data_IF_728019441881
#
_entry.id   IF_728019441881
#
_cell.length_a   1.000
_cell.length_b   1.000
_cell.length_c   1.000
_cell.angle_alpha   90.00
_cell.angle_beta   90.00
_cell.angle_gamma   90.00
#
_symmetry.space_group_name_H-M   'P 1'
#
loop_
_entity.id
_entity.type
_entity.pdbx_description
1 polymer ?
#
# COMPACT_ATOMS: atom_id res chain seq x y z
N UNK A 1 16.58 10.00 -13.09
CA UNK A 1 16.39 10.41 -11.69
C UNK A 1 17.67 11.13 -11.11
N UNK A 2 17.38 11.82 -10.19
CA UNK A 2 18.38 12.45 -9.11
C UNK A 2 18.07 11.49 -7.61
N UNK A 3 19.40 11.54 -6.74
CA UNK A 3 19.05 10.89 -5.54
C UNK A 3 18.02 10.92 -5.01
N UNK A 4 17.32 12.21 -4.82
CA UNK A 4 16.44 12.41 -4.20
C UNK A 4 14.72 11.69 -4.22
N UNK A 5 14.73 12.16 -5.74
CA UNK A 5 13.66 11.16 -6.93
C UNK A 5 13.52 9.67 -6.23
N UNK A 6 15.25 9.27 -6.40
CA UNK A 6 15.45 7.36 -5.98
C UNK A 6 15.38 7.01 -4.38
N UNK A 7 15.33 7.94 -3.63
CA UNK A 7 15.21 8.06 -2.34
C UNK A 7 13.25 7.36 -1.86
N UNK A 8 12.98 8.87 -2.37
CA UNK A 8 11.34 8.78 -2.46
C UNK A 8 10.98 7.01 -3.28
N UNK A 9 11.57 7.11 -4.45
CA UNK A 9 11.08 5.17 -4.75
C UNK A 9 11.75 4.34 -3.74
N UNK A 10 12.49 4.07 -3.66
CA UNK A 10 13.00 2.91 -2.87
C UNK A 10 12.17 3.30 -1.22
N UNK A 11 11.16 4.69 -0.64
CA UNK A 11 10.71 4.35 0.40
C UNK A 11 9.35 4.19 -0.24
N UNK A 12 8.86 4.51 -1.09
CA UNK A 12 7.76 4.00 -1.05
C UNK A 12 7.56 2.34 -1.59
N UNK A 13 8.54 1.74 -1.81
CA UNK A 13 8.94 0.12 -2.19
C UNK A 13 8.82 -0.37 -1.06
N UNK A 14 8.57 0.32 0.39
CA UNK A 14 9.35 -0.82 1.55
C UNK A 14 8.02 -0.38 1.94
N UNK A 15 6.94 -1.59 2.11
CA UNK A 15 5.97 -1.61 2.85
C UNK A 15 5.75 -1.86 4.98
N UNK A 16 5.42 -1.26 5.49
CA UNK A 16 5.35 -1.75 7.00
C UNK A 16 4.11 -2.72 6.56
N UNK A 17 4.30 -3.87 6.79
CA UNK A 17 3.08 -4.65 7.72
C UNK A 17 2.96 -5.42 8.61
N UNK A 18 1.77 -4.96 9.64
CA UNK A 18 1.60 -6.17 10.53
C UNK A 18 0.71 -6.63 10.28
N UNK A 19 0.41 -8.45 11.17
CA UNK A 19 -0.36 -9.18 11.37
C UNK A 19 -1.35 -8.99 12.36
N UNK A 20 -2.33 -8.58 12.33
CA UNK A 20 -3.36 -8.32 13.72
C UNK A 20 -4.50 -9.45 13.53
N UNK A 21 -4.64 -10.51 14.73
CA UNK A 21 -5.79 -11.12 14.48
C UNK A 21 -6.25 -12.00 13.54
N UNK A 22 -5.31 -12.77 12.66
CA UNK A 22 -5.08 -13.10 11.20
C UNK A 22 -5.44 -12.45 10.18
N UNK A 23 -5.42 -10.90 10.31
CA UNK A 23 -5.53 -10.09 8.88
C UNK A 23 -4.14 -9.14 9.26
N UNK A 24 -3.97 -8.95 7.78
CA UNK A 24 -3.02 -8.09 7.90
C UNK A 24 -3.05 -6.73 7.33
N UNK A 25 -2.08 -5.82 7.88
CA UNK A 25 -2.31 -4.23 7.82
C UNK A 25 -1.39 -3.54 7.35
N UNK A 26 -1.02 -2.36 7.04
CA UNK A 26 -0.52 -1.37 6.23
C UNK A 26 -0.05 -0.57 7.52
N UNK A 27 1.05 -0.71 8.04
CA UNK A 27 1.45 0.30 8.94
C UNK A 27 2.36 1.79 8.35
N UNK A 28 1.56 2.40 7.86
CA UNK A 28 2.29 3.84 6.93
C UNK A 28 3.24 4.41 7.09
N UNK A 29 2.26 4.80 8.69
CA UNK A 29 3.24 5.78 9.73
C UNK A 29 4.35 5.06 10.63
N UNK A 30 4.55 3.85 10.75
CA UNK A 30 5.72 3.05 11.52
C UNK A 30 4.79 3.45 13.19
N UNK A 31 3.73 2.97 12.94
CA UNK A 31 3.41 3.42 14.59
C UNK A 31 3.60 2.61 15.66
N UNK A 32 2.97 1.25 14.73
CA UNK A 32 3.43 0.28 15.45
C UNK A 32 1.73 -0.37 15.87
N UNK A 33 2.16 -1.95 15.89
CA UNK A 33 0.62 -2.76 16.45
C UNK A 33 -0.20 -2.26 17.23
N UNK A 34 0.12 -1.52 18.07
CA UNK A 34 -0.56 -1.43 19.46
C UNK A 34 -1.53 0.23 18.88
N UNK A 35 -0.96 1.05 18.07
CA UNK A 35 -1.93 2.21 17.24
C UNK A 35 -2.71 1.73 16.42
N UNK A 36 -2.40 0.87 15.75
CA UNK A 36 -2.97 0.26 14.55
C UNK A 36 -4.30 -0.77 14.87
N UNK A 37 -4.06 -1.26 15.97
CA UNK A 37 -5.56 -2.09 16.66
C UNK A 37 -5.82 -0.87 17.52
N UNK A 38 -5.95 -0.05 17.34
CA UNK A 38 -6.42 1.23 18.20
C UNK A 38 -7.57 1.66 16.87
N UNK A 39 -6.77 1.98 16.13
CA UNK A 39 -7.37 2.73 14.66
C UNK A 39 -8.41 1.41 14.09
N UNK A 40 -8.34 0.10 14.34
CA UNK A 40 -8.78 -1.40 13.87
C UNK A 40 -10.06 -0.94 14.61
N UNK A 41 -10.17 -1.05 16.02
CA UNK A 41 -11.37 -0.37 16.85
C UNK A 41 -12.41 0.69 16.60
N UNK A 42 -12.07 1.83 15.69
CA UNK A 42 -12.70 2.67 15.60
C UNK A 42 -13.68 2.74 14.35
N UNK A 43 -13.59 1.37 13.42
CA UNK A 43 -14.21 0.81 12.71
C UNK A 43 -15.49 -0.32 12.86
N UNK A 44 -16.13 -0.36 11.86
CA UNK A 44 -17.68 -1.39 12.98
C UNK A 44 -17.51 -3.06 12.69
N UNK A 45 -16.48 -3.49 11.83
CA UNK A 45 -15.92 -4.15 11.47
C UNK A 45 -14.31 -4.90 11.09
N UNK A 46 -13.47 -5.23 11.23
CA UNK A 46 -12.03 -5.39 10.85
C UNK A 46 -11.98 -5.46 9.53
N UNK A 47 -13.35 -6.07 8.76
CA UNK A 47 -13.23 -5.83 6.88
C UNK A 47 -13.11 -4.26 6.66
N UNK A 48 -14.59 -3.91 7.07
CA UNK A 48 -14.22 -2.27 7.23
C UNK A 48 -13.17 -1.28 7.70
N UNK A 49 -12.36 -1.85 8.51
CA UNK A 49 -11.12 -1.64 9.04
C UNK A 49 -10.04 -1.72 8.21
N UNK A 50 -9.79 -2.91 7.57
CA UNK A 50 -9.18 -3.46 6.36
C UNK A 50 -9.13 -2.41 4.84
N UNK A 51 -10.49 -2.03 4.89
CA UNK A 51 -10.62 -1.22 3.19
C UNK A 51 -9.97 -0.31 3.34
N UNK A 52 -10.27 0.50 4.61
CA UNK A 52 -10.00 1.85 5.12
C UNK A 52 -8.09 2.09 5.22
N UNK A 53 -7.98 1.32 6.00
CA UNK A 53 -6.22 1.45 6.77
C UNK A 53 -5.14 1.06 5.94
N UNK A 54 -6.17 -0.19 5.21
CA UNK A 54 -4.74 -0.61 3.71
C UNK A 54 -4.74 0.28 2.62
N UNK A 55 -5.45 1.30 2.51
CA UNK A 55 -5.39 2.14 1.11
C UNK A 55 -4.13 3.11 1.19
N UNK A 56 -3.36 3.08 0.55
CA UNK A 56 -2.02 4.11 0.32
C UNK A 56 -1.79 5.05 -0.96
N UNK A 57 -2.36 6.39 -0.77
CA UNK A 57 -2.02 7.10 -1.29
C UNK A 57 -0.67 7.53 -2.30
N UNK A 58 -0.61 7.59 -2.95
CA UNK A 58 1.42 7.84 -3.73
C UNK A 58 1.15 8.72 -4.88
N UNK A 59 0.11 10.06 -4.99
CA UNK A 59 0.07 10.80 -5.62
C UNK A 59 1.27 11.47 -6.00
N UNK A 60 1.70 12.41 -4.48
CA UNK A 60 2.16 12.81 -3.61
C UNK A 60 3.86 12.66 -4.21
N UNK A 61 3.89 10.94 -4.18
CA UNK A 61 5.01 10.39 -3.95
C UNK A 61 5.69 9.95 -6.04
N UNK A 62 4.45 10.20 -6.66
CA UNK A 62 4.81 9.97 -7.81
C UNK A 62 4.72 11.37 -8.72
N UNK A 63 4.40 12.45 -8.09
CA UNK A 63 4.78 13.98 -8.22
C UNK A 63 6.51 13.88 -8.14
N UNK A 64 6.55 13.36 -7.42
CA UNK A 64 8.20 13.49 -6.41
C UNK A 64 9.06 12.93 -7.00
N UNK A 65 8.78 11.86 -7.94
CA UNK A 65 9.55 10.66 -8.64
C UNK A 65 9.46 11.14 -9.95
N UNK A 66 8.96 11.72 -10.51
CA UNK A 66 8.55 11.92 -11.99
C UNK A 66 8.19 13.24 -12.11
N UNK A 67 8.42 14.27 -11.47
CA UNK A 67 7.49 15.53 -11.54
C UNK A 67 6.18 15.83 -12.08
N UNK A 68 5.49 17.06 -11.61
CA UNK A 68 4.54 17.03 -11.54
C UNK A 68 3.51 16.88 -12.82
N UNK A 69 3.42 17.28 -13.90
CA UNK A 69 3.11 17.03 -14.80
C UNK A 69 3.26 15.38 -15.96
N UNK A 70 2.41 14.45 -14.66
CA UNK A 70 2.46 13.38 -15.16
C UNK A 70 1.25 12.66 -15.36
N UNK A 71 1.09 11.62 -15.97
CA UNK A 71 -0.36 10.83 -16.44
C UNK A 71 -0.64 9.18 -16.15
N UNK A 72 -1.46 8.74 -15.83
CA UNK A 72 -1.81 7.54 -15.58
C UNK A 72 -1.10 6.72 -16.95
N UNK A 73 -1.40 7.03 -17.74
CA UNK A 73 -1.71 6.34 -19.24
C UNK A 73 0.00 6.17 -19.66
N UNK A 74 1.11 7.22 -18.82
CA UNK A 74 2.49 7.14 -19.16
C UNK A 74 3.09 5.59 -18.63
N UNK A 75 3.94 5.41 -19.61
CA UNK A 75 4.19 3.85 -19.41
C UNK A 75 5.68 3.97 -18.23
N UNK A 76 6.08 5.20 -18.02
CA UNK A 76 6.95 4.83 -16.86
C UNK A 76 6.28 5.35 -15.91
N UNK A 77 5.08 6.13 -15.89
CA UNK A 77 4.53 5.73 -14.36
C UNK A 77 3.91 4.52 -14.06
N UNK A 78 3.26 3.79 -14.95
CA UNK A 78 3.05 2.88 -15.08
C UNK A 78 3.65 1.61 -14.77
N UNK A 79 5.05 1.80 -15.10
CA UNK A 79 5.83 0.79 -14.70
C UNK A 79 6.38 0.81 -12.68
N UNK A 80 6.67 2.13 -12.79
CA UNK A 80 6.59 2.57 -11.32
C UNK A 80 5.78 2.05 -10.54
N UNK A 81 4.30 2.08 -10.64
CA UNK A 81 3.23 2.01 -9.91
C UNK A 81 3.53 -0.18 -9.74
N UNK A 82 3.59 -0.33 -11.05
CA UNK A 82 3.95 -1.96 -11.38
C UNK A 82 5.36 -2.29 -10.23
N UNK A 83 5.87 -1.50 -10.07
CA UNK A 83 7.57 -2.17 -9.19
C UNK A 83 7.16 -1.99 -7.90
N UNK A 84 6.38 -0.55 -7.49
CA UNK A 84 5.98 -0.58 -5.93
C UNK A 84 4.97 -1.98 -5.59
N UNK A 85 3.66 -2.51 -6.38
CA UNK A 85 3.34 -3.34 -6.24
C UNK A 85 3.64 -4.56 -6.25
N UNK A 86 4.56 -4.91 -6.99
CA UNK A 86 5.57 -6.19 -6.84
C UNK A 86 6.52 -6.46 -5.99
N UNK A 87 6.94 -4.93 -5.62
CA UNK A 87 7.82 -5.24 -4.10
C UNK A 87 7.32 -5.15 -2.81
N UNK A 88 5.91 -4.62 -2.86
CA UNK A 88 4.95 -5.23 -1.54
C UNK A 88 4.79 -6.66 -1.61
N UNK A 89 4.31 -7.09 -2.91
CA UNK A 89 3.91 -8.50 -3.14
C UNK A 89 4.74 -9.46 -2.67
N UNK A 90 6.55 -9.18 -2.95
CA UNK A 90 7.20 -9.95 -2.47
C UNK A 90 7.81 -10.01 -0.99
N UNK A 91 7.47 -8.62 -0.52
CA UNK A 91 7.34 -8.29 1.26
C UNK A 91 6.34 -9.43 1.75
N UNK A 92 5.39 -9.55 1.39
CA UNK A 92 4.26 -10.11 1.97
C UNK A 92 4.46 -11.63 1.39
N UNK A 93 4.81 -11.99 0.80
CA UNK A 93 5.08 -13.75 0.36
C UNK A 93 6.08 -13.86 0.56
N UNK A 94 7.53 -12.91 1.59
CA UNK A 94 8.25 -13.94 2.06
C UNK A 94 7.70 -13.36 3.28
N UNK A 95 7.20 -12.64 4.09
CA UNK A 95 7.19 -12.72 5.75
C UNK A 95 5.37 -13.35 5.96
N UNK A 96 4.62 -13.61 5.47
CA UNK A 96 3.62 -14.29 5.51
C UNK A 96 3.17 -15.53 4.46
N UNK A 97 3.63 -16.64 4.15
CA UNK A 97 3.53 -17.44 2.97
C UNK A 97 2.08 -17.97 2.83
N UNK A 98 1.78 -18.35 4.05
CA UNK A 98 0.35 -18.65 4.12
C UNK A 98 -0.76 -18.05 3.87
N UNK A 99 -0.15 -16.62 3.62
CA UNK A 99 -1.47 -15.40 3.43
C UNK A 99 -2.18 -15.20 1.86
N UNK A 100 -3.07 -15.27 1.12
CA UNK A 100 -3.50 -14.64 0.04
C UNK A 100 -3.74 -13.54 -0.12
N UNK A 101 -3.39 -12.70 -0.89
CA UNK A 101 -3.46 -10.89 -1.04
C UNK A 101 -4.01 -10.55 -2.09
N UNK A 102 -4.30 -9.58 -2.59
CA UNK A 102 -4.12 -8.85 -3.91
C UNK A 102 -3.80 -7.37 -3.86
N UNK A 103 -2.81 -6.84 -4.69
CA UNK A 103 -2.90 -5.38 -4.43
C UNK A 103 -3.16 -4.75 -5.69
N UNK A 104 -4.12 -4.04 -5.50
CA UNK A 104 -4.71 -3.17 -6.62
C UNK A 104 -4.52 -1.61 -7.15
N UNK A 105 -4.35 -1.41 -7.84
CA UNK A 105 -4.48 0.00 -7.82
C UNK A 105 -5.72 0.57 -7.77
N UNK A 106 -5.73 2.01 -6.89
CA UNK A 106 -7.26 2.56 -6.85
C UNK A 106 -7.13 3.61 -7.32
N UNK A 107 -7.89 4.51 -8.37
CA UNK A 107 -7.84 5.80 -8.97
C UNK A 107 -9.14 6.79 -8.90
N UNK A 108 -9.24 7.65 -8.33
CA UNK A 108 -10.41 8.43 -7.81
C UNK A 108 -10.41 10.02 -8.80
N UNK A 109 -11.23 9.33 -9.87
CA UNK A 109 -11.07 10.01 -10.87
C UNK A 109 -11.58 11.90 -10.60
N UNK A 110 -12.32 12.23 -9.56
CA UNK A 110 -12.36 13.01 -8.95
C UNK A 110 -11.73 13.86 -8.40
N UNK A 111 -11.07 13.59 -7.04
CA UNK A 111 -10.04 13.97 -6.91
C UNK A 111 -8.71 13.96 -7.09
N UNK A 112 -8.31 13.04 -8.29
CA UNK A 112 -7.10 12.38 -8.70
C UNK A 112 -6.37 11.83 -8.37
N UNK A 113 -6.68 11.44 -7.21
CA UNK A 113 -5.97 10.90 -5.73
C UNK A 113 -5.57 9.13 -6.68
N UNK A 114 -4.44 8.66 -6.61
CA UNK A 114 -3.56 7.70 -7.12
C UNK A 114 -3.15 6.49 -5.77
N UNK A 115 -3.91 5.14 -5.66
CA UNK A 115 -3.21 4.79 -4.70
C UNK A 115 -3.14 3.47 -5.03
N UNK A 116 -2.36 2.22 -3.93
CA UNK A 116 -2.59 0.95 -4.33
C UNK A 116 -3.29 0.82 -2.96
N UNK A 117 -4.22 -0.53 -2.55
CA UNK A 117 -5.03 -0.94 -2.03
C UNK A 117 -4.98 -2.55 -1.38
N UNK A 118 -4.21 -2.86 -0.74
CA UNK A 118 -4.10 -4.13 -0.03
C UNK A 118 -5.38 -5.02 0.50
N UNK A 119 -5.80 -5.88 -0.46
CA UNK A 119 -7.29 -6.78 -0.21
C UNK A 119 -6.45 -8.36 -0.05
N UNK A 120 -8.09 -8.80 0.61
CA UNK A 120 -8.20 -9.90 0.51
C UNK A 120 -7.12 -10.89 1.18
N UNK A 121 -6.69 -10.37 2.84
CA UNK A 121 -5.54 -10.86 3.67
C UNK A 121 -6.40 -11.73 4.57
N UNK A 122 -6.71 -12.64 4.42
CA UNK A 122 -7.49 -13.87 5.38
C UNK A 122 -6.61 -14.76 5.50
N UNK A 123 -6.07 -15.01 6.85
CA UNK A 123 -5.87 -17.03 6.55
C UNK A 123 -6.78 -17.45 6.50
N UNK A 124 -6.55 -18.39 5.59
CA UNK A 124 -7.60 -19.75 5.48
C UNK A 124 -8.10 -20.32 6.62
N UNK A 125 -9.42 -20.46 7.02
CA UNK A 125 -9.64 -21.21 7.66
C UNK A 125 -8.99 -22.37 8.25
N UNK A 126 -8.42 -21.68 10.02
CA UNK A 126 -8.92 -23.21 10.75
C UNK A 126 -10.07 -24.13 10.72
#
# INVERSE_FOLDING_TARGET
MNLEQLVCLTNEMVATIEELDGYLFLDRFNEGPARLREKVLTHATTEEAQSWLNIVLIDQSLSQIVGDDWSLDDPAVKQILSSIEKAWGYQIEARFPQVKFFISRIFDPEYGDVGLKLTNVSNAET
#
